data_IF_756251559226
#
_entry.id   IF_756251559226
#
_cell.length_a   1.000
_cell.length_b   1.000
_cell.length_c   1.000
_cell.angle_alpha   90.00
_cell.angle_beta   90.00
_cell.angle_gamma   90.00
#
_symmetry.space_group_name_H-M   'P 1'
#
loop_
_entity.id
_entity.type
_entity.pdbx_description
1 polymer ?
#
# COMPACT_ATOMS: atom_id res chain seq x y z
N UNK A 1 -2.63 -10.18 1.39
CA UNK A 1 -2.78 -10.59 2.81
C UNK A 1 -2.52 -9.69 3.37
N UNK A 2 -3.74 -9.74 4.59
CA UNK A 2 -3.51 -8.43 5.48
C UNK A 2 -2.02 -8.40 6.24
N UNK A 3 -1.35 -6.75 6.76
CA UNK A 3 -0.48 -6.40 7.23
C UNK A 3 -0.23 -7.29 8.40
N UNK A 4 -1.20 -7.27 8.96
CA UNK A 4 -0.89 -7.75 10.08
C UNK A 4 -0.59 -9.32 10.04
N UNK A 5 -1.03 -10.21 9.48
CA UNK A 5 -0.64 -11.14 9.33
C UNK A 5 0.83 -11.53 8.39
N UNK A 6 1.21 -10.37 7.61
CA UNK A 6 2.40 -10.89 6.97
C UNK A 6 3.49 -10.22 8.08
N UNK A 7 3.35 -9.53 9.47
CA UNK A 7 4.25 -9.39 10.58
C UNK A 7 4.48 -10.76 10.67
N UNK A 8 5.12 -12.07 10.25
CA UNK A 8 5.69 -13.09 10.22
C UNK A 8 7.19 -12.91 11.03
N UNK A 9 8.20 -11.92 11.13
CA UNK A 9 9.09 -12.23 11.73
C UNK A 9 9.19 -9.85 11.60
N UNK A 10 10.34 -9.87 12.94
CA UNK A 10 10.42 -8.57 13.16
C UNK A 10 11.05 -7.66 12.41
N UNK A 11 11.54 -8.30 10.88
CA UNK A 11 12.34 -7.33 9.32
C UNK A 11 10.99 -6.88 9.18
N UNK A 12 10.29 -8.01 8.77
CA UNK A 12 8.54 -7.45 7.94
C UNK A 12 8.14 -6.63 8.81
N UNK A 13 7.66 -6.71 9.94
CA UNK A 13 6.94 -5.93 11.45
C UNK A 13 7.55 -4.68 11.12
N UNK A 14 8.67 -4.52 11.19
CA UNK A 14 9.97 -2.91 11.16
C UNK A 14 9.44 -2.17 9.12
N UNK A 15 9.53 -3.36 8.61
CA UNK A 15 9.05 -2.76 7.15
C UNK A 15 7.48 -2.44 7.16
N UNK A 16 6.49 -2.96 7.59
CA UNK A 16 5.16 -2.62 7.63
C UNK A 16 5.25 -0.83 8.63
N UNK A 17 6.15 -1.11 9.80
CA UNK A 17 5.80 0.08 10.42
C UNK A 17 6.45 1.22 9.71
N UNK A 18 7.17 0.93 9.32
CA UNK A 18 7.79 1.95 8.28
C UNK A 18 6.67 2.41 7.45
N UNK A 19 6.54 1.24 6.54
CA UNK A 19 5.41 1.68 5.33
C UNK A 19 4.22 2.89 5.86
N UNK A 20 3.84 2.24 7.20
CA UNK A 20 2.37 3.25 7.92
C UNK A 20 2.81 4.64 8.06
N UNK A 21 4.32 4.59 8.57
CA UNK A 21 4.87 6.27 8.98
C UNK A 21 5.46 6.83 7.61
N UNK A 22 5.27 6.33 6.37
CA UNK A 22 6.34 6.78 5.29
C UNK A 22 4.69 7.61 4.57
N UNK A 23 3.27 7.11 4.74
CA UNK A 23 2.20 7.07 4.40
C UNK A 23 1.51 8.08 5.24
N UNK A 24 1.79 8.01 6.43
CA UNK A 24 1.42 9.32 7.35
C UNK A 24 2.13 11.10 7.44
N UNK A 25 3.60 10.41 6.97
CA UNK A 25 4.16 11.61 6.66
C UNK A 25 3.92 12.60 5.41
N UNK A 26 3.05 11.51 4.23
CA UNK A 26 2.33 12.12 3.27
C UNK A 26 1.25 12.64 3.90
N UNK A 27 -0.06 11.90 4.57
CA UNK A 27 -0.89 11.96 4.75
C UNK A 27 -1.19 12.32 6.30
N UNK A 28 -1.10 12.82 7.40
CA UNK A 28 -0.88 13.12 9.43
C UNK A 28 -2.72 12.58 9.65
N UNK A 29 -3.52 13.35 9.14
CA UNK A 29 -4.42 12.72 9.46
C UNK A 29 -5.24 10.90 9.05
N UNK A 30 -4.28 10.69 7.82
CA UNK A 30 -4.74 9.02 7.98
C UNK A 30 -4.74 8.12 8.88
N UNK A 31 -5.70 7.25 9.08
CA UNK A 31 -5.58 6.29 9.81
C UNK A 31 -5.71 4.94 9.36
N UNK A 32 -3.92 4.22 10.01
CA UNK A 32 -4.08 2.62 9.30
C UNK A 32 -5.17 2.09 9.81
N UNK A 33 -5.17 0.88 8.58
CA UNK A 33 -6.36 -0.40 9.07
C UNK A 33 -4.63 -1.45 8.53
N UNK A 34 -4.36 -2.51 9.74
CA UNK A 34 -3.74 -3.32 9.05
C UNK A 34 -4.27 -4.72 8.81
N UNK A 35 -5.70 -4.97 9.26
CA UNK A 35 -6.60 -5.63 8.73
C UNK A 35 -7.98 -5.13 7.67
N UNK A 36 -7.52 -4.72 6.47
CA UNK A 36 -8.22 -3.96 5.75
C UNK A 36 -9.27 -5.20 5.41
N UNK A 37 -8.94 -6.26 5.06
CA UNK A 37 -9.82 -7.61 4.43
C UNK A 37 -10.49 -8.29 5.59
N UNK A 38 -11.49 -8.52 5.92
CA UNK A 38 -12.66 -9.36 6.92
C UNK A 38 -12.01 -10.57 6.51
N UNK A 39 -12.34 -11.59 7.64
CA UNK A 39 -12.36 -13.17 7.94
C UNK A 39 -14.00 -13.93 7.49
N UNK A 40 -14.21 -13.11 6.16
CA UNK A 40 -15.16 -13.59 5.87
C UNK A 40 -15.01 -14.63 3.96
N UNK A 41 -15.86 -15.46 3.48
CA UNK A 41 -16.02 -15.62 2.55
C UNK A 41 -15.88 -15.37 1.02
N UNK A 42 -16.22 -14.18 0.90
CA UNK A 42 -16.46 -12.61 0.49
C UNK A 42 -14.73 -12.52 0.27
N UNK A 43 -13.92 -12.09 1.13
CA UNK A 43 -13.17 -11.33 0.84
C UNK A 43 -11.72 -12.19 0.44
N UNK A 44 -11.83 -13.87 1.22
CA UNK A 44 -10.95 -14.89 0.87
C UNK A 44 -10.28 -14.56 -0.61
N UNK A 45 -11.26 -14.74 -1.36
CA UNK A 45 -10.65 -15.15 -3.00
C UNK A 45 -9.54 -13.80 -3.48
N UNK A 46 -9.13 -12.35 -2.48
CA UNK A 46 -9.02 -11.13 -2.91
C UNK A 46 -7.75 -11.24 -2.03
N UNK A 47 -7.53 -11.94 -1.20
CA UNK A 47 -6.01 -12.43 -0.49
C UNK A 47 -4.91 -13.06 -1.12
N UNK A 48 -3.67 -12.20 -1.94
CA UNK A 48 -2.66 -12.22 -2.37
C UNK A 48 -1.68 -12.70 -1.11
N UNK A 49 -1.00 -14.06 -1.35
CA UNK A 49 -0.15 -14.58 0.00
C UNK A 49 1.11 -13.78 -0.07
N UNK A 50 1.63 -13.19 -1.35
CA UNK A 50 2.47 -12.33 -1.47
C UNK A 50 2.37 -10.62 -1.59
N UNK A 51 1.34 -10.30 -0.75
CA UNK A 51 1.15 -9.04 -0.63
C UNK A 51 0.71 -8.84 0.92
N UNK A 52 1.27 -7.30 1.21
CA UNK A 52 1.34 -6.68 2.42
C UNK A 52 -0.30 -5.83 1.88
N UNK A 53 -1.44 -6.00 2.44
CA UNK A 53 -2.16 -5.02 2.54
C UNK A 53 -2.51 -4.10 3.51
N UNK A 54 -2.55 -2.99 3.46
CA UNK A 54 -2.96 -1.94 4.28
C UNK A 54 -3.88 -1.21 4.13
N UNK A 55 -5.31 -0.43 4.58
CA UNK A 55 -6.39 0.08 4.97
C UNK A 55 -5.64 1.76 5.29
N UNK A 56 -5.88 2.82 4.54
CA UNK A 56 -5.99 3.86 5.32
C UNK A 56 -7.14 4.56 5.05
N UNK A 57 -7.57 4.81 6.40
CA UNK A 57 -9.17 5.87 6.74
C UNK A 57 -8.58 7.25 6.91
N UNK A 58 -9.71 8.11 5.60
CA UNK A 58 -9.30 9.58 5.40
C UNK A 58 -10.30 10.14 7.10
N UNK A 59 -10.36 11.22 7.62
CA UNK A 59 -11.68 11.63 8.50
C UNK A 59 -13.24 11.80 7.58
N UNK A 60 -13.82 10.86 7.05
CA UNK A 60 -14.62 10.97 6.41
C UNK A 60 -14.11 11.03 4.69
N UNK A 61 -15.31 10.98 4.17
CA UNK A 61 -15.24 11.95 2.52
C UNK A 61 -14.66 12.82 2.23
N UNK A 62 -13.46 12.57 0.96
CA UNK A 62 -12.51 14.26 1.01
C UNK A 62 -12.52 14.16 -0.99
N UNK A 63 -13.18 15.48 -1.13
CA UNK A 63 -12.93 15.73 -2.15
C UNK A 63 -11.70 16.17 -3.01
N UNK A 64 -10.57 16.65 -2.38
CA UNK A 64 -9.46 16.29 -2.88
C UNK A 64 -8.81 14.96 -3.12
N UNK A 65 -9.08 13.84 -1.95
CA UNK A 65 -8.86 12.41 -2.20
C UNK A 65 -9.91 11.89 -3.43
N UNK A 66 -10.96 12.53 -3.93
CA UNK A 66 -12.25 12.03 -4.45
C UNK A 66 -12.24 10.12 -3.81
N UNK A 67 -11.99 10.03 -2.63
CA UNK A 67 -12.41 9.01 -1.61
C UNK A 67 -12.55 8.97 0.01
N UNK A 68 -12.61 7.84 0.82
CA UNK A 68 -12.83 8.45 1.95
C UNK A 68 -12.09 7.12 2.49
N UNK A 69 -11.33 5.90 1.86
CA UNK A 69 -10.11 5.15 2.14
C UNK A 69 -9.56 5.42 0.91
N UNK A 70 -8.26 4.45 1.10
CA UNK A 70 -7.17 4.27 0.28
C UNK A 70 -6.81 3.23 0.59
N UNK A 71 -6.74 1.48 -0.11
CA UNK A 71 -6.63 0.70 -0.03
C UNK A 71 -4.98 0.57 -0.62
N UNK A 72 -3.68 0.16 0.50
CA UNK A 72 -2.43 -0.21 -0.16
C UNK A 72 -1.88 -1.31 -0.10
N UNK A 73 -1.66 -1.77 -1.45
CA UNK A 73 -1.66 -3.31 -1.57
C UNK A 73 -0.16 -3.28 -1.99
N UNK A 74 1.18 -3.73 -1.23
CA UNK A 74 2.26 -3.85 -1.75
C UNK A 74 2.62 -5.15 -2.56
N UNK A 75 2.73 -5.20 -3.15
CA UNK A 75 3.00 -6.77 -3.88
C UNK A 75 4.58 -7.03 -3.93
N UNK A 76 5.21 -8.36 -3.57
CA UNK A 76 6.13 -8.88 -3.03
C UNK A 76 6.36 -10.00 -4.49
N UNK A 77 7.49 -9.94 -4.61
CA UNK A 77 8.38 -11.12 -5.45
C UNK A 77 8.27 -12.12 -4.80
N UNK A 78 7.52 -13.00 -5.48
CA UNK A 78 7.16 -14.52 -4.68
C UNK A 78 8.77 -14.97 -4.54
N UNK A 79 9.22 -15.60 -3.46
CA UNK A 79 10.64 -15.81 -2.76
C UNK A 79 10.66 -16.96 -1.85
N UNK A 80 11.81 -17.73 -1.74
CA UNK A 80 11.82 -19.23 -1.14
C UNK A 80 12.27 -18.90 0.06
N UNK A 81 12.97 -17.56 0.73
CA UNK A 81 13.64 -17.03 1.76
C UNK A 81 12.66 -15.93 2.44
N UNK A 82 12.26 -16.22 3.71
CA UNK A 82 11.25 -15.48 3.96
C UNK A 82 11.79 -13.77 4.75
N UNK A 83 13.09 -13.17 4.77
CA UNK A 83 13.59 -12.63 4.91
C UNK A 83 13.80 -11.63 3.63
N UNK A 84 13.89 -12.00 2.55
CA UNK A 84 14.36 -10.95 1.38
C UNK A 84 13.13 -10.88 0.45
N UNK A 85 11.91 -10.21 0.99
CA UNK A 85 10.91 -10.44 0.14
C UNK A 85 10.59 -8.57 -0.71
N UNK A 86 11.54 -8.69 -2.02
CA UNK A 86 11.84 -7.71 -2.90
C UNK A 86 10.09 -6.93 -3.43
N UNK A 87 10.06 -5.60 -3.39
CA UNK A 87 8.99 -5.26 -3.88
C UNK A 87 8.73 -5.47 -5.22
N UNK A 88 7.63 -6.40 -5.82
CA UNK A 88 7.03 -6.23 -7.16
C UNK A 88 6.75 -4.69 -7.64
N UNK A 89 5.82 -4.52 -6.80
CA UNK A 89 4.94 -3.21 -6.92
C UNK A 89 3.78 -2.50 -6.19
N UNK A 90 3.19 -1.66 -6.04
CA UNK A 90 2.09 -1.36 -5.40
C UNK A 90 0.63 -1.23 -5.74
N UNK A 91 0.24 -1.03 -5.96
CA UNK A 91 -1.34 -0.42 -5.91
C UNK A 91 -2.23 0.68 -4.67
N UNK A 92 -2.11 1.11 -5.51
CA UNK A 92 -2.84 1.98 -4.44
C UNK A 92 -4.25 2.62 -4.76
N UNK A 93 -5.39 2.17 -3.78
CA UNK A 93 -6.81 2.13 -4.83
C UNK A 93 -7.67 3.11 -3.55
N UNK A 94 -8.58 4.71 -4.33
CA UNK A 94 -9.34 5.17 -3.68
C UNK A 94 -10.52 4.66 -3.82
N UNK A 95 -11.11 4.06 -1.95
CA UNK A 95 -12.75 3.97 -2.11
C UNK A 95 -13.55 4.81 -1.73
N UNK A 96 -14.81 4.45 -2.22
CA UNK A 96 -16.03 5.64 -1.61
C UNK A 96 -17.03 4.32 -1.22
N UNK A 97 -18.50 4.84 -0.50
CA UNK A 97 -18.74 4.33 -0.57
C UNK A 97 -20.06 3.42 -1.79
N UNK A 98 -19.47 3.88 -3.38
CA UNK A 98 -20.29 3.72 -4.79
C UNK A 98 -18.74 2.59 -5.03
N UNK A 99 -17.90 2.49 -4.06
CA UNK A 99 -16.63 1.32 -4.83
C UNK A 99 -15.23 2.42 -5.00
N UNK A 100 -14.28 1.88 -5.81
CA UNK A 100 -13.27 2.16 -6.68
C UNK A 100 -13.75 3.26 -7.29
N UNK A 101 -13.12 4.40 -6.96
CA UNK A 101 -13.15 5.85 -7.60
C UNK A 101 -11.85 5.55 -8.44
N UNK A 102 -10.75 5.31 -7.97
CA UNK A 102 -9.39 5.67 -8.59
C UNK A 102 -8.65 4.44 -8.04
N UNK A 103 -7.53 4.10 -8.80
CA UNK A 103 -6.52 3.57 -8.80
C UNK A 103 -4.52 4.14 -9.53
N UNK A 104 -4.16 3.72 -8.50
CA UNK A 104 -2.47 3.87 -8.78
C UNK A 104 -1.80 2.64 -9.08
N UNK A 105 -0.87 2.42 -9.59
CA UNK A 105 -0.40 1.18 -10.22
C UNK A 105 0.77 0.98 -10.76
N UNK A 106 1.71 0.71 -9.85
CA UNK A 106 3.68 1.17 -9.84
C UNK A 106 3.94 -0.34 -10.87
N UNK A 107 3.08 -1.13 -11.37
CA UNK A 107 3.14 -2.18 -12.16
C UNK A 107 3.02 -1.71 -13.76
N UNK A 108 1.90 -1.09 -13.75
CA UNK A 108 1.92 -0.46 -14.62
C UNK A 108 2.75 1.08 -15.29
N UNK A 109 1.56 1.77 -15.33
CA UNK A 109 2.26 3.36 -16.04
C UNK A 109 2.39 4.29 -15.29
N UNK A 110 2.48 4.00 -13.85
CA UNK A 110 2.32 4.75 -12.79
C UNK A 110 1.46 6.32 -13.00
N UNK A 111 0.28 5.67 -13.73
CA UNK A 111 -0.67 6.73 -13.78
C UNK A 111 -2.20 6.21 -12.56
N UNK A 112 -2.79 7.51 -12.18
CA UNK A 112 -3.60 7.26 -11.92
C UNK A 112 -4.88 7.51 -12.63
N UNK A 113 -5.94 6.06 -13.09
CA UNK A 113 -7.26 6.09 -13.26
C UNK A 113 -8.13 6.15 -12.87
N UNK A 114 -9.25 6.70 -12.88
CA UNK A 114 -10.75 6.17 -12.62
C UNK A 114 -11.65 7.21 -12.96
N UNK A 115 -12.99 7.36 -12.74
CA UNK A 115 -14.10 8.18 -12.76
C UNK A 115 -13.32 9.38 -11.89
N UNK A 116 -13.30 9.31 -10.83
CA UNK A 116 -12.91 10.71 -10.54
C UNK A 116 -11.37 10.67 -9.62
N UNK A 117 -10.36 11.15 -9.94
CA UNK A 117 -9.39 10.88 -9.67
C UNK A 117 -9.05 12.31 -8.69
N UNK A 118 -7.55 12.38 -7.47
CA UNK A 118 -7.07 12.86 -6.50
C UNK A 118 -6.89 14.71 -7.22
N UNK A 119 -7.06 15.41 -6.37
CA UNK A 119 -6.04 16.61 -7.01
C UNK A 119 -4.72 16.41 -7.37
N UNK A 120 -4.09 16.83 -7.93
CA UNK A 120 -2.68 16.55 -8.62
C UNK A 120 -1.87 16.81 -7.46
N UNK A 121 -1.42 17.55 -6.18
CA UNK A 121 -0.93 17.22 -5.09
C UNK A 121 -0.64 16.21 -4.03
N UNK A 122 -2.55 15.53 -4.20
CA UNK A 122 -2.42 13.96 -3.67
C UNK A 122 -1.46 13.25 -4.29
N UNK A 123 -1.74 13.10 -6.02
CA UNK A 123 -0.94 12.46 -6.67
C UNK A 123 -0.02 12.28 -6.83
N UNK A 124 0.99 13.19 -6.52
CA UNK A 124 2.00 13.42 -6.30
C UNK A 124 2.49 13.01 -5.32
N UNK A 125 1.78 12.88 -4.25
CA UNK A 125 2.31 12.57 -3.02
C UNK A 125 2.22 11.09 -2.83
N UNK A 126 0.83 10.39 -3.04
CA UNK A 126 1.18 9.39 -3.41
C UNK A 126 1.86 8.72 -4.64
N UNK A 127 2.77 9.24 -5.49
CA UNK A 127 4.03 8.55 -6.06
C UNK A 127 5.28 8.98 -4.98
N UNK A 128 4.77 9.85 -4.65
CA UNK A 128 6.61 9.91 -3.55
C UNK A 128 6.70 8.69 -2.22
N UNK A 129 5.09 8.68 -1.50
CA UNK A 129 5.31 7.21 -1.05
C UNK A 129 5.11 6.22 -1.96
N UNK A 130 5.07 5.82 -3.21
CA UNK A 130 5.56 4.38 -3.67
C UNK A 130 7.06 4.65 -4.00
N UNK A 131 7.63 5.47 -4.33
CA UNK A 131 9.13 5.79 -4.27
C UNK A 131 9.74 5.08 -3.36
N UNK A 132 9.69 5.53 -2.05
CA UNK A 132 9.69 5.52 -0.69
C UNK A 132 9.81 4.37 -0.42
N UNK A 133 8.59 3.48 -0.44
CA UNK A 133 8.70 2.18 -0.18
C UNK A 133 9.28 1.31 -1.06
N UNK A 134 9.56 1.58 -2.43
CA UNK A 134 10.86 0.95 -3.85
C UNK A 134 12.00 0.92 -2.80
N UNK A 135 12.46 2.21 -2.12
CA UNK A 135 13.58 2.31 -1.75
C UNK A 135 13.77 1.03 -0.25
N UNK A 136 12.54 1.64 0.56
CA UNK A 136 12.43 0.63 1.66
C UNK A 136 12.69 -1.16 1.92
N UNK A 137 11.97 -1.34 0.62
CA UNK A 137 11.74 -2.87 0.37
C UNK A 137 13.06 -3.25 -0.18
N UNK A 138 13.89 -2.81 -1.09
CA UNK A 138 14.43 -2.65 -1.87
C UNK A 138 16.13 -2.30 -1.45
N UNK A 139 16.23 -1.34 -0.51
CA UNK A 139 17.94 -1.19 0.04
C UNK A 139 18.62 -2.18 0.29
N UNK A 140 18.26 -3.07 0.84
CA UNK A 140 18.62 -4.14 1.71
C UNK A 140 19.46 -5.05 0.40
N UNK A 141 19.97 -5.03 -0.40
CA UNK A 141 20.85 -5.42 -1.68
C UNK A 141 22.19 -4.48 -1.63
N UNK A 142 22.48 -3.27 -1.40
CA UNK A 142 23.57 -2.70 -1.32
C UNK A 142 24.68 -2.96 -0.76
N UNK A 143 24.42 -3.85 0.60
CA UNK A 143 25.34 -4.13 1.26
C UNK A 143 25.80 -5.66 1.25
N UNK A 144 25.33 -6.22 0.08
CA UNK A 144 25.81 -7.34 0.23
C UNK A 144 26.46 -7.64 -0.97
N UNK A 145 27.17 -6.71 -1.87
CA UNK A 145 28.17 -6.54 -3.16
C UNK A 145 29.32 -6.04 -2.93
N UNK A 146 29.61 -5.37 -1.65
CA UNK A 146 31.40 -4.99 -1.42
C UNK A 146 31.92 -6.45 -0.20
#
# INVERSE_FOLDING_TARGET
>A
MNAAEQATNVQLASKIATLVNLFKQQFPDARADLKPWRNDPETEQWLDPDSIDIGFHLPGWSPRFQSRSILVQVRLLPTSETGDRRLLGIDAVGLSHVGEQWRLSTIADWQIRGPKTPASDVCDRLKQFCRQTFDLFNASDSQLSA
#
